data_IF_126244119823
#
_entry.id   IF_126244119823
#
_cell.length_a   1.000
_cell.length_b   1.000
_cell.length_c   1.000
_cell.angle_alpha   90.00
_cell.angle_beta   90.00
_cell.angle_gamma   90.00
#
_symmetry.space_group_name_H-M   'P 1'
#
loop_
_entity.id
_entity.type
_entity.pdbx_description
1 polymer ?
#
# COMPACT_ATOMS: atom_id res chain seq x y z
N UNK A 1 -29.82 9.06 4.13
CA UNK A 1 -28.42 9.16 3.91
C UNK A 1 -28.49 9.97 2.94
N UNK A 2 -27.07 11.01 2.57
CA UNK A 2 -26.91 11.63 1.73
C UNK A 2 -25.91 11.34 0.60
N UNK A 3 -25.75 11.49 -0.38
CA UNK A 3 -25.29 10.96 -1.76
C UNK A 3 -23.71 10.97 -1.59
N UNK A 4 -23.57 11.76 -0.95
CA UNK A 4 -22.14 12.12 -0.39
C UNK A 4 -21.56 11.03 0.58
N UNK A 5 -22.74 10.90 1.73
CA UNK A 5 -21.93 9.67 2.54
C UNK A 5 -22.55 8.35 1.72
N UNK A 6 -23.05 8.02 1.03
CA UNK A 6 -22.76 6.65 0.31
C UNK A 6 -21.43 6.61 -0.60
N UNK A 7 -21.07 7.69 -1.28
CA UNK A 7 -19.57 7.81 -1.77
C UNK A 7 -18.49 7.43 -0.88
N UNK A 8 -18.68 8.03 0.34
CA UNK A 8 -17.70 8.01 1.15
C UNK A 8 -17.80 6.58 1.74
N UNK A 9 -18.73 6.21 2.13
CA UNK A 9 -18.68 4.35 2.63
C UNK A 9 -18.19 3.39 1.44
N UNK A 10 -18.88 3.81 0.06
CA UNK A 10 -18.30 3.32 -1.04
C UNK A 10 -16.89 3.24 -0.84
N UNK A 11 -16.12 4.55 -0.75
CA UNK A 11 -14.85 4.51 -1.04
C UNK A 11 -14.10 3.60 0.39
N UNK A 12 -14.64 3.55 1.69
CA UNK A 12 -14.04 3.13 2.64
C UNK A 12 -14.22 1.22 1.97
N UNK A 13 -15.29 0.90 1.93
CA UNK A 13 -15.91 -0.39 1.22
C UNK A 13 -14.55 -1.10 0.57
N UNK A 14 -14.52 -0.02 -0.44
CA UNK A 14 -13.54 -0.37 -1.77
C UNK A 14 -12.31 -0.39 -1.21
N UNK A 15 -11.48 0.64 -0.44
CA UNK A 15 -10.04 0.34 0.23
C UNK A 15 -9.95 -0.51 0.97
N UNK A 16 -10.79 -1.28 2.28
CA UNK A 16 -10.66 -2.06 3.13
C UNK A 16 -10.51 -3.43 1.99
N UNK A 17 -11.46 -3.06 1.06
CA UNK A 17 -11.14 -4.45 0.38
C UNK A 17 -10.10 -4.93 -0.37
N UNK A 18 -9.86 -3.82 -1.32
CA UNK A 18 -8.29 -3.73 -1.98
C UNK A 18 -7.21 -4.16 -0.87
N UNK A 19 -7.17 -3.40 -0.05
CA UNK A 19 -5.99 -4.16 1.04
C UNK A 19 -6.19 -5.75 1.26
N UNK A 20 -7.35 -6.01 1.88
CA UNK A 20 -7.68 -7.13 1.93
C UNK A 20 -6.96 -8.25 1.34
N UNK A 21 -7.81 -7.97 -0.38
CA UNK A 21 -6.93 -8.55 -1.24
C UNK A 21 -5.76 -8.68 -1.95
N UNK A 22 -4.91 -7.73 -1.45
CA UNK A 22 -3.49 -7.35 -1.62
C UNK A 22 -3.14 -8.19 -0.37
N UNK A 23 -3.68 -8.86 0.90
CA UNK A 23 -3.06 -9.62 2.13
C UNK A 23 -3.24 -10.66 1.56
N UNK A 24 -4.31 -10.95 0.70
CA UNK A 24 -4.67 -12.03 0.57
C UNK A 24 -3.53 -12.82 -0.78
N UNK A 25 -3.68 -12.23 -1.60
CA UNK A 25 -2.73 -12.26 -2.83
C UNK A 25 -1.09 -12.46 -2.36
N UNK A 26 -0.76 -11.27 -1.27
CA UNK A 26 0.95 -11.99 -0.81
C UNK A 26 0.88 -13.36 0.01
N UNK A 27 -0.18 -13.93 1.03
CA UNK A 27 -0.61 -15.18 1.85
C UNK A 27 -0.58 -16.04 0.32
N UNK A 28 -0.86 -15.88 -0.84
CA UNK A 28 -0.78 -16.92 -1.67
C UNK A 28 0.51 -17.20 -2.16
N UNK A 29 0.88 -16.28 -2.34
CA UNK A 29 2.61 -16.06 -2.90
C UNK A 29 3.43 -16.97 -1.82
N UNK A 30 3.09 -16.50 -0.71
CA UNK A 30 4.01 -16.95 0.49
C UNK A 30 3.59 -18.47 0.29
N UNK A 31 2.53 -18.86 -0.07
CA UNK A 31 1.95 -20.26 0.41
C UNK A 31 2.32 -21.03 -0.45
N UNK A 32 2.18 -20.54 -1.86
CA UNK A 32 2.37 -21.23 -2.74
C UNK A 32 4.29 -21.47 -3.92
N UNK A 33 4.85 -20.32 -3.46
CA UNK A 33 6.10 -20.22 -4.28
C UNK A 33 6.67 -18.99 -2.84
N UNK A 34 6.00 -19.83 -1.85
CA UNK A 34 7.64 -19.18 -0.83
C UNK A 34 8.05 -17.95 -0.74
N UNK A 35 7.68 -17.03 -1.51
CA UNK A 35 7.57 -15.65 -1.56
C UNK A 35 7.35 -14.75 -0.04
N UNK A 36 8.40 -14.61 0.60
CA UNK A 36 7.85 -14.18 2.02
C UNK A 36 6.81 -12.83 1.89
N UNK A 37 5.77 -13.14 3.09
CA UNK A 37 5.18 -11.62 3.19
C UNK A 37 5.33 -10.14 3.19
N UNK A 38 4.79 -9.03 2.56
CA UNK A 38 5.04 -7.83 3.01
C UNK A 38 5.08 -7.46 4.33
N UNK A 39 6.07 -6.86 5.42
CA UNK A 39 6.47 -6.71 6.70
C UNK A 39 5.93 -5.06 6.60
N UNK A 40 4.47 -5.13 7.26
CA UNK A 40 3.94 -3.78 7.36
C UNK A 40 4.52 -3.31 8.69
N UNK A 41 5.23 -4.08 9.95
CA UNK A 41 6.21 -3.69 10.64
C UNK A 41 7.30 -2.03 10.25
N UNK A 42 7.90 -2.16 8.85
CA UNK A 42 8.95 -1.49 8.80
C UNK A 42 8.23 -0.35 7.54
N UNK A 43 7.17 -0.53 7.94
CA UNK A 43 6.19 0.36 6.97
C UNK A 43 5.71 1.47 8.15
N UNK A 44 5.32 0.60 9.01
CA UNK A 44 5.64 1.42 10.59
C UNK A 44 6.54 2.02 11.37
N UNK A 45 7.63 1.45 11.11
CA UNK A 45 8.83 1.69 11.75
C UNK A 45 9.48 3.11 10.99
N UNK A 46 9.02 3.18 9.66
CA UNK A 46 9.75 4.36 8.29
C UNK A 46 8.71 5.38 9.04
N UNK A 47 7.30 5.40 9.11
CA UNK A 47 6.38 6.49 9.78
C UNK A 47 7.01 6.57 10.79
N UNK A 48 7.05 6.43 11.90
CA UNK A 48 7.55 6.53 13.23
C UNK A 48 9.36 7.42 13.16
N UNK A 49 9.50 7.20 12.53
CA UNK A 49 11.11 7.69 11.78
C UNK A 49 10.99 9.32 11.28
N UNK A 50 9.76 9.42 10.61
CA UNK A 50 9.67 10.73 10.04
C UNK A 50 9.75 12.02 11.07
N UNK A 51 8.90 11.70 12.46
CA UNK A 51 8.69 13.11 13.08
C UNK A 51 10.14 13.72 13.37
N UNK A 52 11.17 12.70 13.72
CA UNK A 52 12.31 12.57 13.95
C UNK A 52 13.30 13.55 12.14
N UNK A 53 12.84 13.93 11.62
CA UNK A 53 13.44 14.19 9.69
C UNK A 53 13.99 12.97 9.42
N UNK A 54 13.73 11.89 9.92
CA UNK A 54 14.10 10.70 8.49
C UNK A 54 13.36 9.72 7.92
N UNK A 55 13.42 10.59 6.73
CA UNK A 55 12.05 10.08 5.55
C UNK A 55 13.23 9.42 4.82
N UNK A 56 14.32 8.93 4.90
CA UNK A 56 15.44 7.75 3.90
C UNK A 56 16.13 6.80 5.05
N UNK A 57 16.11 5.65 4.76
CA UNK A 57 16.83 4.97 5.49
C UNK A 57 17.62 4.15 4.28
N UNK A 58 19.49 3.92 4.72
CA UNK A 58 20.05 3.19 3.94
C UNK A 58 19.38 1.43 3.84
N UNK A 59 19.20 1.08 5.12
CA UNK A 59 18.13 0.16 5.15
C UNK A 59 17.54 0.14 6.29
N UNK A 60 16.17 -0.11 6.09
CA UNK A 60 14.95 0.24 7.03
C UNK A 60 15.02 -0.76 8.07
N UNK A 61 15.28 -2.45 7.77
CA UNK A 61 15.73 -2.97 8.49
C UNK A 61 16.75 -3.47 9.50
N UNK A 62 17.94 -2.43 9.33
CA UNK A 62 18.85 -2.23 10.23
C UNK A 62 18.57 -0.76 11.11
N UNK A 63 17.57 -0.10 10.51
CA UNK A 63 17.10 1.18 11.26
C UNK A 63 16.85 0.77 12.90
N UNK A 64 16.74 1.52 13.60
CA UNK A 64 16.28 1.08 15.15
C UNK A 64 14.62 0.81 15.12
N UNK A 65 14.38 -0.11 16.09
CA UNK A 65 13.12 -0.24 15.67
C UNK A 65 12.30 0.53 17.11
N UNK A 66 11.06 1.07 16.93
CA UNK A 66 10.21 1.75 17.26
C UNK A 66 8.94 1.35 18.15
N UNK A 67 8.73 1.48 19.30
CA UNK A 67 7.65 1.59 20.14
C UNK A 67 6.28 1.31 18.63
N UNK A 68 5.25 -0.04 19.30
CA UNK A 68 4.41 0.07 18.19
C UNK A 68 4.73 0.11 16.83
N UNK A 69 5.49 -0.12 15.91
CA UNK A 69 6.09 -0.23 14.90
C UNK A 69 5.10 -0.98 13.77
N UNK A 70 4.55 -2.22 14.19
CA UNK A 70 3.83 -3.27 13.74
C UNK A 70 2.21 -2.42 13.69
N UNK A 71 1.94 -2.28 15.03
CA UNK A 71 0.47 -1.67 15.35
C UNK A 71 0.06 -0.32 13.83
N UNK A 72 0.85 0.38 13.98
CA UNK A 72 0.96 1.70 13.30
C UNK A 72 1.52 1.54 11.62
N UNK A 73 2.17 0.24 11.47
CA UNK A 73 2.19 -0.48 9.86
C UNK A 73 1.06 -0.71 9.37
N UNK A 74 0.35 -1.57 10.13
CA UNK A 74 -1.12 -2.32 9.69
C UNK A 74 -2.00 -1.18 9.95
N UNK A 75 -2.54 -0.01 10.59
CA UNK A 75 -3.56 1.16 10.65
C UNK A 75 -2.80 2.16 9.00
N UNK A 76 -1.79 2.40 9.00
CA UNK A 76 -1.06 2.91 8.16
C UNK A 76 -1.74 2.13 6.70
N UNK A 77 -1.26 0.94 6.66
CA UNK A 77 -1.71 -0.05 5.60
C UNK A 77 -2.95 0.19 4.85
N UNK A 78 -4.26 -0.14 5.78
CA UNK A 78 -5.48 0.16 5.49
C UNK A 78 -5.90 1.42 5.12
N UNK A 79 -5.44 2.83 6.39
CA UNK A 79 -5.59 3.77 5.77
C UNK A 79 -5.48 4.48 4.34
N UNK A 80 -3.90 3.77 4.45
CA UNK A 80 -3.38 4.26 2.65
C UNK A 80 -4.50 3.20 1.57
N UNK A 81 -4.97 2.25 1.79
CA UNK A 81 -5.64 1.72 0.80
C UNK A 81 -7.22 2.48 0.71
N UNK A 82 -7.82 2.91 1.80
CA UNK A 82 -8.83 3.99 2.07
C UNK A 82 -8.77 5.37 1.02
N UNK A 83 -7.48 5.97 1.58
CA UNK A 83 -7.11 6.92 0.86
C UNK A 83 -7.40 7.28 -0.70
N UNK A 84 -6.64 5.78 -1.13
CA UNK A 84 -6.46 5.89 -2.93
C UNK A 84 -7.85 5.50 -3.28
N UNK A 85 -9.05 4.94 -2.45
CA UNK A 85 -9.65 4.19 -3.02
C UNK A 85 -10.59 5.87 -2.92
N UNK A 86 -10.71 6.60 -2.26
CA UNK A 86 -11.42 8.14 -2.05
C UNK A 86 -10.99 8.69 -3.32
N UNK A 87 -9.92 9.25 -2.92
CA UNK A 87 -8.94 9.88 -4.22
C UNK A 87 -9.50 8.58 -5.59
N UNK A 88 -9.98 7.62 -6.12
CA UNK A 88 -10.43 7.02 -7.05
C UNK A 88 -11.40 7.55 -7.25
N UNK A 89 -12.40 7.54 -6.61
CA UNK A 89 -14.10 7.90 -6.13
C UNK A 89 -13.73 9.14 -6.53
N UNK A 90 -13.66 10.03 -6.36
CA UNK A 90 -13.18 11.83 -6.54
C UNK A 90 -12.87 11.58 -7.93
N UNK A 91 -12.00 11.03 -8.32
CA UNK A 91 -11.64 11.11 -9.87
C UNK A 91 -12.33 10.43 -11.27
N UNK A 92 -12.80 9.46 -10.61
CA UNK A 92 -14.12 8.74 -11.13
C UNK A 92 -15.26 9.03 -11.42
N UNK A 93 -15.55 10.59 -10.84
CA UNK A 93 -16.73 11.42 -10.92
C UNK A 93 -18.40 10.94 -10.27
N UNK A 94 -17.80 10.25 -9.09
CA UNK A 94 -18.61 9.40 -8.13
C UNK A 94 -19.73 8.21 -8.66
N UNK A 95 -20.24 8.76 -9.99
CA UNK A 95 -20.77 7.78 -11.05
C UNK A 95 -20.46 6.36 -11.34
N UNK A 96 -18.78 6.23 -10.82
CA UNK A 96 -18.30 4.57 -11.42
C UNK A 96 -19.18 3.93 -9.78
N UNK A 97 -19.34 4.01 -9.15
CA UNK A 97 -19.88 3.65 -7.89
C UNK A 97 -20.96 3.05 -8.06
N UNK A 98 -21.67 3.72 -9.08
CA UNK A 98 -23.16 3.10 -9.62
C UNK A 98 -23.20 2.21 -10.85
N UNK A 99 -22.10 1.96 -11.81
CA UNK A 99 -22.04 1.40 -12.74
C UNK A 99 -20.53 1.49 -13.12
N UNK A 100 -20.10 0.17 -12.09
CA UNK A 100 -18.43 -0.06 -12.24
C UNK A 100 -17.98 -0.86 -13.07
N UNK A 101 -16.92 -0.16 -13.90
CA UNK A 101 -16.74 -0.52 -14.78
C UNK A 101 -14.90 -1.25 -14.43
N UNK A 102 -14.69 -2.03 -15.22
CA UNK A 102 -12.94 -2.87 -14.91
C UNK A 102 -11.94 -1.64 -15.12
N UNK A 103 -11.78 -1.19 -16.54
CA UNK A 103 -10.65 -0.23 -17.13
C UNK A 103 -10.58 0.91 -16.74
N UNK A 104 -11.40 1.69 -15.70
CA UNK A 104 -10.69 3.06 -14.95
C UNK A 104 -9.89 2.25 -14.12
N UNK A 105 -10.59 1.22 -13.03
CA UNK A 105 -9.93 0.75 -11.15
C UNK A 105 -8.64 0.30 -12.09
N UNK A 106 -8.64 -0.24 -12.80
CA UNK A 106 -7.29 -1.15 -13.52
C UNK A 106 -6.03 0.01 -13.92
N UNK A 107 -6.49 0.86 -14.51
CA UNK A 107 -5.81 2.11 -14.87
C UNK A 107 -5.66 2.87 -13.48
N UNK A 108 -6.19 3.09 -12.40
CA UNK A 108 -6.10 3.78 -11.12
C UNK A 108 -5.11 2.84 -10.64
N UNK A 109 -5.10 1.54 -10.13
CA UNK A 109 -4.50 0.04 -9.76
C UNK A 109 -3.09 0.78 -10.28
N UNK A 110 -2.38 0.20 -11.17
CA UNK A 110 -1.31 0.14 -12.14
C UNK A 110 -0.42 1.68 -11.50
N UNK A 111 -1.99 2.81 -11.69
CA UNK A 111 -1.09 4.10 -11.24
C UNK A 111 -0.56 3.90 -9.67
N UNK A 112 -1.51 3.57 -9.27
CA UNK A 112 -1.16 3.76 -7.08
C UNK A 112 0.52 3.00 -7.25
N UNK A 113 1.12 2.05 -8.13
CA UNK A 113 2.11 0.94 -7.76
C UNK A 113 3.03 2.04 -8.05
N UNK A 114 3.44 3.48 -8.33
CA UNK A 114 4.09 4.38 -8.70
C UNK A 114 4.69 5.04 -6.72
N UNK A 115 3.92 4.53 -6.03
CA UNK A 115 3.56 5.33 -4.88
C UNK A 115 5.20 3.92 -4.31
N UNK A 116 4.48 2.69 -3.79
CA UNK A 116 5.32 1.96 -3.60
C UNK A 116 7.06 1.87 -3.99
N UNK A 117 6.91 1.74 -5.69
CA UNK A 117 8.36 1.49 -6.20
C UNK A 117 9.22 2.83 -5.96
N UNK A 118 8.22 3.75 -6.58
CA UNK A 118 9.40 5.29 -6.93
C UNK A 118 9.62 5.76 -5.11
N UNK A 119 8.35 5.87 -4.09
CA UNK A 119 8.66 6.96 -3.11
C UNK A 119 8.92 5.68 -1.75
N UNK A 120 8.48 4.53 -1.51
CA UNK A 120 9.03 3.63 -0.75
C UNK A 120 9.28 3.07 -0.34
N UNK A 121 9.93 1.79 -1.60
CA UNK A 121 11.13 1.12 -1.73
C UNK A 121 12.34 2.16 -1.83
N UNK A 122 12.33 3.25 -2.32
CA UNK A 122 13.75 4.27 -1.76
C UNK A 122 13.82 4.79 -0.70
N UNK A 123 12.93 4.25 0.14
CA UNK A 123 12.80 5.68 1.61
C UNK A 123 13.32 4.23 2.09
N UNK A 124 13.33 3.27 1.86
CA UNK A 124 13.69 1.81 2.80
C UNK A 124 14.81 1.14 2.36
N UNK A 125 15.71 2.44 1.60
CA UNK A 125 16.96 1.99 1.19
C UNK A 125 16.87 0.58 -0.17
N UNK A 126 15.80 -0.07 -0.63
CA UNK A 126 15.60 -1.58 -1.44
C UNK A 126 16.11 -0.31 -3.02
N UNK A 127 16.19 0.85 -3.33
CA UNK A 127 16.20 1.03 -4.09
C UNK A 127 14.97 1.39 -5.38
N UNK A 128 15.25 1.88 -6.32
CA UNK A 128 13.88 2.15 -7.19
C UNK A 128 13.03 1.02 -7.82
N UNK A 129 11.43 0.61 -7.61
CA UNK A 129 11.39 -0.94 -8.05
C UNK A 129 12.08 -2.17 -7.94
N UNK A 130 12.78 -1.57 -6.28
CA UNK A 130 13.19 -2.86 -5.66
C UNK A 130 14.91 -3.28 -6.13
N UNK A 131 15.62 -2.30 -7.18
CA UNK A 131 16.45 -2.65 -7.67
C UNK A 131 18.14 -2.91 -6.65
N UNK A 132 17.78 -2.49 -5.55
CA UNK A 132 19.10 -3.15 -4.74
C UNK A 132 18.69 -4.08 -4.06
N UNK A 133 17.55 -4.91 -4.08
CA UNK A 133 17.38 -6.47 -3.44
C UNK A 133 17.77 -7.28 -3.41
N UNK A 134 18.26 -8.53 -3.03
CA UNK A 134 18.92 -9.69 -3.46
C UNK A 134 17.73 -10.45 -4.88
N UNK A 135 16.56 -10.17 -4.47
CA UNK A 135 15.73 -10.72 -5.32
C UNK A 135 14.34 -10.23 -6.03
N UNK A 136 14.72 -9.11 -6.81
CA UNK A 136 14.24 -7.82 -7.01
C UNK A 136 12.83 -8.78 -7.30
N UNK A 137 13.00 -9.53 -8.63
CA UNK A 137 11.15 -10.21 -8.96
C UNK A 137 10.36 -10.23 -7.88
N UNK A 138 10.89 -10.76 -6.61
CA UNK A 138 9.76 -11.52 -5.85
C UNK A 138 9.47 -10.24 -4.88
N UNK A 139 10.38 -9.14 -4.89
CA UNK A 139 9.72 -7.83 -4.13
C UNK A 139 8.71 -6.91 -4.88
N UNK A 140 8.64 -6.99 -6.58
CA UNK A 140 8.08 -6.17 -7.37
C UNK A 140 6.74 -7.06 -7.15
N UNK A 141 6.51 -8.88 -7.32
CA UNK A 141 5.86 -9.41 -7.13
C UNK A 141 4.35 -9.12 -5.84
N UNK A 142 5.26 -8.89 -4.81
CA UNK A 142 4.88 -8.62 -2.92
C UNK A 142 4.03 -7.33 -3.45
N UNK A 143 4.53 -6.23 -4.10
CA UNK A 143 4.45 -4.99 -4.23
C UNK A 143 2.63 -4.44 -5.35
N UNK A 144 2.28 -5.49 -6.22
CA UNK A 144 0.89 -5.55 -7.47
C UNK A 144 0.05 -6.19 -6.23
#
# INVERSE_FOLDING_TARGET
MSIEANYILGAIAIGIGASLLMDLWNLFLKRTFSIPSLNYCLLGRWLRHMPGGTFRHASITAAPQKPFECTVGWIAHYTIGVVFALVFVVLASGDWLARPTLLPALLYGIGTVVFPFFIMQPSFGLGIAASRTPKPMQAKLRAL
#
